data_IF_138523767909
#
_entry.id   IF_138523767909
#
_cell.length_a   1.000
_cell.length_b   1.000
_cell.length_c   1.000
_cell.angle_alpha   90.00
_cell.angle_beta   90.00
_cell.angle_gamma   90.00
#
_symmetry.space_group_name_H-M   'P 1'
#
loop_
_entity.id
_entity.type
_entity.pdbx_description
1 polymer ?
#
# COMPACT_ATOMS: atom_id res chain seq x y z
N UNK A 1 -61.28 31.74 -10.76
CA UNK A 1 -59.38 31.64 -11.27
C UNK A 1 -58.74 31.07 -10.66
N UNK A 2 -58.87 29.64 -11.18
CA UNK A 2 -58.24 28.81 -10.13
C UNK A 2 -56.71 28.87 -10.32
N UNK A 3 -55.39 29.04 -9.59
CA UNK A 3 -54.45 29.53 -9.29
C UNK A 3 -54.10 27.76 -8.89
N UNK A 4 -52.86 27.51 -10.16
CA UNK A 4 -52.41 26.32 -10.11
C UNK A 4 -50.63 26.32 -9.47
N UNK A 5 -50.94 26.05 -8.70
CA UNK A 5 -49.40 25.72 -7.78
C UNK A 5 -48.46 24.58 -8.54
N UNK A 6 -47.40 24.99 -9.09
CA UNK A 6 -46.21 23.88 -9.56
C UNK A 6 -45.53 23.49 -8.57
N UNK A 7 -45.05 22.73 -8.06
CA UNK A 7 -44.11 21.75 -6.64
C UNK A 7 -43.09 21.52 -7.85
N UNK A 8 -42.04 22.38 -8.07
CA UNK A 8 -40.49 22.08 -9.01
C UNK A 8 -40.16 21.49 -7.58
N UNK A 9 -39.63 19.68 -8.27
CA UNK A 9 -39.31 18.50 -6.73
C UNK A 9 -37.69 18.78 -7.97
N UNK A 10 -36.77 19.44 -6.90
CA UNK A 10 -35.24 19.70 -7.39
C UNK A 10 -35.00 18.22 -6.90
N UNK A 11 -34.36 17.66 -8.24
CA UNK A 11 -33.64 16.32 -7.40
C UNK A 11 -31.96 17.09 -7.19
N UNK A 12 -31.64 16.72 -6.15
CA UNK A 12 -30.20 16.55 -5.84
C UNK A 12 -29.58 15.76 -6.00
N UNK A 13 -28.59 15.68 -6.73
CA UNK A 13 -27.53 14.75 -7.60
C UNK A 13 -26.61 14.53 -6.46
N UNK A 14 -26.83 13.55 -5.46
CA UNK A 14 -26.00 13.03 -4.72
C UNK A 14 -24.30 12.45 -5.34
N UNK A 15 -23.60 13.13 -5.61
CA UNK A 15 -22.33 12.68 -6.86
C UNK A 15 -21.39 11.75 -5.51
N UNK A 16 -21.80 10.00 -5.86
CA UNK A 16 -20.77 9.30 -5.02
C UNK A 16 -19.75 9.64 -4.91
N UNK A 17 -18.63 9.91 -3.73
CA UNK A 17 -17.43 10.08 -3.77
C UNK A 17 -16.62 8.90 -4.63
N UNK A 18 -15.69 9.32 -5.07
CA UNK A 18 -14.78 7.72 -6.28
C UNK A 18 -14.18 7.07 -4.81
N UNK A 19 -13.64 6.15 -5.42
CA UNK A 19 -13.54 5.07 -4.09
C UNK A 19 -11.47 5.48 -4.29
N UNK A 20 -11.28 4.97 -2.85
CA UNK A 20 -9.74 5.11 -2.27
C UNK A 20 -9.06 4.07 -3.17
N UNK A 21 -8.49 4.55 -4.16
CA UNK A 21 -7.27 3.88 -5.36
C UNK A 21 -5.93 3.82 -5.30
N UNK A 22 -5.47 2.27 -5.81
CA UNK A 22 -3.62 1.81 -5.54
C UNK A 22 -3.46 1.87 -6.86
N UNK A 23 -2.55 2.37 -7.39
CA UNK A 23 -1.47 1.47 -8.68
C UNK A 23 0.13 1.58 -8.27
N UNK A 24 0.19 0.75 -9.18
CA UNK A 24 2.31 0.83 -9.00
C UNK A 24 2.38 1.26 -10.57
N UNK A 25 2.48 2.40 -10.92
CA UNK A 25 3.08 3.14 -12.11
C UNK A 25 4.41 2.13 -12.96
N UNK A 26 3.98 2.08 -14.14
CA UNK A 26 4.44 1.06 -14.51
C UNK A 26 4.30 -0.77 -14.52
N UNK A 27 3.66 -0.83 -13.40
CA UNK A 27 3.28 -2.37 -13.93
C UNK A 27 1.40 -3.05 -13.74
N UNK A 28 0.84 -3.17 -14.25
CA UNK A 28 -0.69 -3.27 -14.48
C UNK A 28 -1.23 -4.05 -12.87
N UNK A 29 -2.28 -4.04 -12.55
CA UNK A 29 -3.00 -5.19 -11.01
C UNK A 29 -2.98 -6.49 -11.76
N UNK A 30 -1.96 -7.26 -11.61
CA UNK A 30 -1.50 -8.59 -11.77
C UNK A 30 -0.24 -9.16 -12.32
N UNK A 31 0.23 -7.60 -13.05
CA UNK A 31 1.25 -7.31 -13.76
C UNK A 31 2.38 -7.93 -12.82
N UNK A 32 3.61 -8.52 -13.72
CA UNK A 32 4.70 -8.95 -13.56
C UNK A 32 6.16 -7.60 -13.57
N UNK A 33 6.65 -7.77 -12.13
CA UNK A 33 7.83 -6.96 -11.83
C UNK A 33 8.80 -7.36 -12.87
N UNK A 34 9.77 -6.36 -12.74
CA UNK A 34 11.03 -6.83 -13.27
C UNK A 34 12.67 -6.89 -12.18
N UNK A 35 13.69 -7.84 -12.09
CA UNK A 35 14.43 -7.84 -11.21
C UNK A 35 15.09 -6.81 -10.23
N UNK A 36 14.61 -5.65 -10.87
CA UNK A 36 15.23 -4.28 -10.14
C UNK A 36 14.38 -4.70 -8.67
N UNK A 37 13.50 -4.80 -9.17
CA UNK A 37 12.60 -5.24 -7.14
C UNK A 37 12.97 -6.43 -6.40
N UNK A 38 13.73 -7.10 -7.04
CA UNK A 38 14.31 -8.40 -6.24
C UNK A 38 15.27 -8.05 -5.11
N UNK A 39 15.24 -8.94 -4.16
CA UNK A 39 16.27 -8.58 -3.12
C UNK A 39 17.15 -8.89 -4.07
N UNK A 40 18.40 -8.07 -3.26
CA UNK A 40 19.99 -7.63 -3.63
C UNK A 40 20.77 -8.56 -3.39
N UNK A 41 20.39 -9.90 -1.90
CA UNK A 41 21.23 -10.69 -1.34
C UNK A 41 20.56 -12.45 -1.88
N UNK A 42 21.19 -13.53 -0.72
CA UNK A 42 20.37 -14.86 -1.60
C UNK A 42 20.26 -15.38 -2.24
N UNK A 43 21.29 -15.00 -3.53
CA UNK A 43 21.33 -15.01 -4.76
C UNK A 43 20.35 -15.01 -5.35
N UNK A 44 19.13 -13.81 -4.84
CA UNK A 44 18.04 -13.50 -5.25
C UNK A 44 18.09 -12.71 -6.95
N UNK A 45 19.59 -12.20 -6.91
CA UNK A 45 20.05 -11.29 -8.12
C UNK A 45 19.47 -9.68 -8.75
N UNK A 46 18.62 -9.50 -7.79
CA UNK A 46 18.22 -7.91 -7.96
C UNK A 46 18.83 -6.67 -7.18
N UNK A 47 17.90 -5.51 -7.71
CA UNK A 47 18.61 -4.81 -7.36
C UNK A 47 17.99 -3.94 -5.77
N UNK A 48 16.82 -4.94 -4.78
CA UNK A 48 16.00 -4.59 -3.72
C UNK A 48 15.63 -3.13 -3.81
N UNK A 49 15.02 -2.36 -5.23
CA UNK A 49 14.41 -1.60 -5.15
C UNK A 49 12.52 -1.76 -4.88
N UNK A 50 12.32 -0.94 -3.89
CA UNK A 50 10.47 -0.67 -3.96
C UNK A 50 10.15 -0.78 -5.07
N UNK A 51 8.55 -1.00 -5.31
CA UNK A 51 7.96 -0.81 -6.43
C UNK A 51 7.06 0.83 -6.45
N UNK A 52 6.89 1.59 -7.52
CA UNK A 52 6.60 2.63 -7.59
C UNK A 52 4.85 2.39 -7.17
N UNK A 53 4.13 3.14 -6.49
CA UNK A 53 3.24 3.07 -5.57
C UNK A 53 2.58 4.68 -5.77
N UNK A 54 1.15 4.59 -6.66
CA UNK A 54 0.23 5.91 -6.67
C UNK A 54 -0.49 5.24 -5.73
N UNK A 55 -1.53 6.71 -5.03
CA UNK A 55 -2.77 6.59 -4.50
C UNK A 55 -3.91 7.88 -5.12
N UNK A 56 -4.50 7.46 -4.90
CA UNK A 56 -5.82 8.74 -5.32
C UNK A 56 -7.58 8.87 -4.59
N UNK A 57 -8.07 9.62 -4.34
CA UNK A 57 -9.10 9.81 -3.53
C UNK A 57 -9.09 9.33 -2.31
N UNK A 58 -8.03 9.44 -1.23
CA UNK A 58 -8.24 9.49 0.02
C UNK A 58 -9.05 9.99 0.82
N UNK A 59 -10.20 9.47 1.81
CA UNK A 59 -10.82 9.37 2.39
C UNK A 59 -10.46 11.45 2.89
N UNK A 60 -11.88 12.19 3.35
CA UNK A 60 -11.58 13.15 4.53
C UNK A 60 -11.26 12.83 5.99
N UNK A 61 -10.83 13.48 6.54
CA UNK A 61 -9.94 13.34 7.38
C UNK A 61 -8.89 12.16 7.81
N UNK A 62 -7.99 11.90 6.36
CA UNK A 62 -6.81 10.77 6.62
C UNK A 62 -5.54 12.03 7.17
N UNK A 63 -5.02 11.23 8.44
CA UNK A 63 -3.82 12.05 8.36
C UNK A 63 -2.46 11.70 8.45
N UNK A 64 -2.41 10.15 8.12
CA UNK A 64 -1.18 9.78 7.36
C UNK A 64 -1.62 8.68 6.71
N UNK A 65 -0.32 8.03 5.73
CA UNK A 65 -0.63 7.13 4.64
C UNK A 65 -0.06 5.81 5.41
N UNK A 66 -0.21 4.28 5.42
CA UNK A 66 1.02 3.43 5.26
C UNK A 66 0.90 2.50 4.25
N UNK A 67 2.27 1.96 3.68
CA UNK A 67 2.36 1.13 2.55
C UNK A 67 3.20 -0.24 3.62
N UNK A 68 1.99 -0.86 2.65
CA UNK A 68 2.42 -2.88 2.72
C UNK A 68 2.95 -3.30 1.66
N UNK A 69 4.00 -4.32 1.64
CA UNK A 69 3.85 -5.31 0.26
C UNK A 69 4.19 -6.78 0.77
N UNK A 70 3.07 -7.78 0.96
CA UNK A 70 2.87 -8.67 1.55
C UNK A 70 2.81 -9.96 0.12
N UNK A 71 3.51 -10.98 0.43
CA UNK A 71 3.49 -12.12 -0.19
C UNK A 71 2.82 -13.35 0.36
N UNK A 72 1.37 -13.46 0.03
CA UNK A 72 0.33 -14.52 0.71
C UNK A 72 0.94 -16.12 0.28
N UNK A 73 1.95 -15.91 -0.91
CA UNK A 73 1.99 -17.82 -1.35
C UNK A 73 3.27 -17.95 -0.58
N UNK A 74 4.43 -16.55 0.03
CA UNK A 74 6.03 -16.99 0.59
C UNK A 74 5.51 -17.80 2.00
N UNK A 75 6.53 -18.59 2.23
CA UNK A 75 6.58 -19.64 3.53
C UNK A 75 5.33 -20.89 3.54
N UNK A 76 5.35 -21.32 1.99
CA UNK A 76 4.87 -22.48 1.82
C UNK A 76 2.98 -21.85 1.91
N UNK A 77 2.64 -20.45 1.76
CA UNK A 77 0.84 -19.88 2.06
C UNK A 77 0.94 -19.77 3.66
N UNK A 78 2.16 -19.18 4.60
CA UNK A 78 1.88 -18.96 5.21
C UNK A 78 2.02 -17.26 5.46
N UNK A 79 2.50 -16.89 3.98
CA UNK A 79 2.78 -15.54 4.06
C UNK A 79 4.17 -15.12 4.88
N UNK A 80 4.48 -13.75 4.01
CA UNK A 80 5.82 -13.50 4.06
C UNK A 80 5.47 -11.31 3.76
N UNK A 81 5.92 -10.99 4.78
CA UNK A 81 6.43 -9.42 4.84
C UNK A 81 7.39 -8.78 4.29
N UNK A 82 7.12 -8.42 3.17
CA UNK A 82 8.23 -7.58 2.48
C UNK A 82 8.86 -6.33 2.89
N UNK A 83 7.47 -5.68 3.30
CA UNK A 83 7.58 -4.02 3.74
C UNK A 83 6.84 -3.77 4.29
N UNK A 84 6.83 -2.60 5.36
CA UNK A 84 6.02 -2.36 6.26
C UNK A 84 6.60 -0.39 6.07
N UNK A 85 6.19 0.06 5.89
CA UNK A 85 6.18 1.62 6.19
C UNK A 85 4.90 2.35 6.25
N UNK A 86 4.98 3.71 7.63
CA UNK A 86 4.04 3.87 8.40
C UNK A 86 4.35 5.68 8.56
N UNK A 87 2.82 6.71 8.52
CA UNK A 87 3.65 8.22 9.05
C UNK A 87 4.02 8.72 7.83
N UNK A 88 3.26 8.60 6.74
CA UNK A 88 3.62 8.56 5.52
C UNK A 88 2.97 10.11 5.47
N UNK A 89 3.64 11.37 5.70
CA UNK A 89 2.59 12.45 5.34
C UNK A 89 1.21 12.62 4.17
N UNK A 90 -0.10 13.04 4.70
CA UNK A 90 -1.21 13.43 4.15
C UNK A 90 -1.00 13.93 2.58
N UNK A 91 -0.13 14.67 2.69
CA UNK A 91 0.25 15.83 1.54
C UNK A 91 0.95 14.96 0.36
N UNK A 92 1.50 13.55 0.28
CA UNK A 92 1.64 12.67 -0.57
C UNK A 92 0.55 11.80 -0.82
N UNK A 93 0.97 11.55 -2.50
CA UNK A 93 -0.03 10.79 -2.82
C UNK A 93 0.61 9.36 -4.11
N UNK A 94 1.97 9.83 -4.24
CA UNK A 94 3.09 8.48 -4.25
C UNK A 94 4.43 8.80 -3.86
N UNK A 95 4.86 7.28 -3.98
CA UNK A 95 6.29 7.19 -3.87
C UNK A 95 6.98 7.00 -5.22
N UNK A 96 8.11 7.28 -5.66
CA UNK A 96 8.63 6.94 -6.90
C UNK A 96 9.39 5.58 -6.83
N UNK A 97 9.80 4.31 -7.95
CA UNK A 97 10.35 3.73 -7.86
C UNK A 97 11.76 3.59 -7.48
N UNK A 98 12.12 3.00 -5.81
CA UNK A 98 13.29 3.01 -5.40
C UNK A 98 13.59 3.57 -4.63
N UNK A 99 12.68 5.27 -4.48
CA UNK A 99 12.54 6.13 -3.28
C UNK A 99 12.78 5.95 -2.09
N UNK A 100 13.44 6.40 -1.64
CA UNK A 100 14.02 6.57 -0.04
C UNK A 100 12.70 6.57 0.73
N UNK A 101 12.32 5.66 2.02
CA UNK A 101 11.06 6.71 2.63
C UNK A 101 11.32 7.98 2.91
N UNK A 102 9.85 8.38 2.44
CA UNK A 102 9.50 10.09 2.76
C UNK A 102 9.81 10.22 4.19
N UNK A 103 10.54 11.71 4.43
CA UNK A 103 11.02 12.32 5.59
C UNK A 103 9.42 12.41 6.77
N UNK A 104 9.94 12.04 8.01
CA UNK A 104 8.89 11.37 9.03
C UNK A 104 8.25 10.35 8.77
N UNK A 105 8.14 9.64 7.82
CA UNK A 105 8.25 8.24 8.01
C UNK A 105 8.59 7.30 8.94
N UNK A 106 8.20 6.12 8.83
CA UNK A 106 8.79 4.91 9.82
C UNK A 106 9.49 3.76 9.11
N UNK A 107 9.74 3.07 8.82
CA UNK A 107 10.36 2.24 8.40
C UNK A 107 10.09 1.04 9.37
N UNK A 108 9.10 0.16 8.99
CA UNK A 108 8.85 -1.09 9.91
C UNK A 108 9.58 -1.98 9.50
N UNK A 109 9.25 -3.26 10.51
CA UNK A 109 10.52 -4.55 10.33
C UNK A 109 9.91 -5.25 9.11
N UNK A 110 10.75 -6.09 8.00
CA UNK A 110 10.10 -6.89 7.72
C UNK A 110 10.86 -8.19 7.75
N UNK A 111 10.36 -8.93 6.76
CA UNK A 111 10.69 -10.67 7.41
C UNK A 111 12.49 -11.44 7.52
N UNK A 112 13.06 -9.97 7.14
CA UNK A 112 14.53 -10.60 7.81
C UNK A 112 14.62 -9.62 10.07
N UNK A 113 13.52 -9.11 9.88
CA UNK A 113 13.90 -8.50 11.01
C UNK A 113 14.47 -7.36 10.96
N UNK A 114 14.70 -6.50 9.77
CA UNK A 114 15.87 -5.51 9.87
C UNK A 114 14.32 -4.46 8.91
N UNK A 115 14.86 -3.30 9.43
CA UNK A 115 13.47 -1.72 9.23
C UNK A 115 13.70 -2.01 7.05
N UNK A 116 12.55 -1.36 6.72
CA UNK A 116 12.56 -0.81 5.33
C UNK A 116 11.89 -1.80 4.22
N UNK A 117 12.40 -1.86 3.17
CA UNK A 117 12.30 -2.82 1.89
C UNK A 117 12.89 -4.29 1.93
N UNK A 118 12.14 -5.31 1.58
CA UNK A 118 13.09 -6.58 1.55
C UNK A 118 12.38 -7.24 -0.01
N UNK A 119 12.99 -7.07 -0.85
CA UNK A 119 12.40 -7.69 -2.48
C UNK A 119 12.02 -9.03 -2.27
N UNK A 120 11.15 -9.42 -3.25
CA UNK A 120 11.22 -10.50 -3.20
C UNK A 120 11.83 -11.78 -3.99
N UNK A 121 12.18 -12.66 -3.55
CA UNK A 121 13.26 -14.13 -3.50
C UNK A 121 11.98 -15.17 -3.69
N UNK A 122 11.40 -15.36 -4.38
CA UNK A 122 10.64 -16.81 -4.35
C UNK A 122 12.08 -18.07 -4.74
N UNK A 123 11.82 -19.28 -4.05
CA UNK A 123 12.45 -20.40 -5.10
C UNK A 123 12.57 -20.38 -6.37
N UNK A 124 13.53 -20.98 -6.94
CA UNK A 124 13.97 -21.10 -8.27
C UNK A 124 12.52 -22.19 -8.85
N UNK A 125 12.03 -21.89 -9.98
CA UNK A 125 11.33 -22.75 -10.76
C UNK A 125 9.65 -23.38 -9.52
N UNK A 126 9.16 -22.10 -8.39
CA UNK A 126 8.04 -22.02 -8.46
C UNK A 126 7.43 -21.19 -9.28
N UNK A 127 5.90 -21.04 -9.35
CA UNK A 127 5.28 -20.26 -9.84
C UNK A 127 5.14 -19.01 -9.59
N UNK A 128 4.60 -18.02 -10.51
CA UNK A 128 5.34 -16.73 -9.65
C UNK A 128 4.68 -16.38 -8.60
N UNK A 129 4.93 -15.97 -7.35
CA UNK A 129 4.66 -15.45 -6.50
C UNK A 129 3.77 -13.99 -7.04
N UNK A 130 2.48 -13.97 -5.77
CA UNK A 130 1.65 -12.48 -5.85
C UNK A 130 1.81 -11.77 -4.24
N UNK A 131 2.66 -10.69 -4.71
CA UNK A 131 3.17 -9.36 -3.71
C UNK A 131 2.08 -8.30 -3.78
N UNK A 132 1.26 -8.43 -2.47
CA UNK A 132 -0.36 -7.40 -2.62
C UNK A 132 0.34 -6.49 -1.77
N UNK A 133 0.40 -5.10 -2.81
CA UNK A 133 1.38 -3.64 -2.57
C UNK A 133 -0.16 -3.20 -1.66
N UNK A 134 -0.17 -2.97 -0.81
CA UNK A 134 -1.19 -2.09 -0.08
C UNK A 134 -0.98 -0.53 0.51
N UNK A 135 -1.77 0.01 0.57
CA UNK A 135 -1.80 1.50 1.16
C UNK A 135 -3.01 1.81 2.04
N UNK A 136 -2.99 1.56 2.83
CA UNK A 136 -3.81 2.88 4.21
C UNK A 136 -4.29 4.07 4.16
N UNK A 137 -4.94 4.49 4.16
CA UNK A 137 -5.25 6.18 4.46
C UNK A 137 -5.89 5.97 6.45
N UNK A 138 -5.08 6.62 7.04
CA UNK A 138 -5.45 6.91 8.16
C UNK A 138 -5.81 7.93 9.09
N UNK A 139 -6.44 7.87 10.22
CA UNK A 139 -7.02 9.17 11.21
C UNK A 139 -5.35 9.33 11.88
N UNK A 140 -4.54 8.49 11.86
CA UNK A 140 -3.45 9.12 12.65
C UNK A 140 -2.46 10.03 12.30
N UNK A 141 -2.04 10.60 13.17
CA UNK A 141 -0.74 11.67 12.78
C UNK A 141 0.23 11.22 12.37
N UNK A 142 1.01 11.34 11.46
CA UNK A 142 2.40 10.41 11.47
C UNK A 142 3.09 10.01 12.31
N UNK A 143 3.35 10.24 13.36
CA UNK A 143 4.07 10.63 14.47
C UNK A 143 3.57 9.85 15.66
N UNK A 144 2.20 9.16 15.33
CA UNK A 144 1.14 8.47 16.21
C UNK A 144 2.10 7.23 16.77
N UNK A 145 2.98 6.34 16.30
CA UNK A 145 2.71 5.02 16.29
C UNK A 145 4.34 4.97 16.52
N UNK A 146 4.73 4.13 16.90
CA UNK A 146 5.94 4.04 17.93
C UNK A 146 6.94 3.26 16.83
N UNK A 147 7.97 3.48 16.70
CA UNK A 147 9.33 2.78 16.07
C UNK A 147 8.90 0.98 15.68
N UNK A 148 9.68 0.42 15.21
CA UNK A 148 10.17 -1.24 14.77
C UNK A 148 8.83 -1.75 15.41
N UNK A 149 8.12 -1.26 14.73
CA UNK A 149 6.45 -2.08 14.59
C UNK A 149 6.47 -3.57 13.11
N UNK A 150 6.54 -4.08 13.54
CA UNK A 150 6.26 -5.37 12.53
C UNK A 150 4.88 -5.46 12.22
N UNK A 151 4.38 -6.56 10.85
CA UNK A 151 3.32 -6.55 10.15
C UNK A 151 1.81 -5.99 10.91
N UNK A 152 2.68 -7.56 11.91
CA UNK A 152 0.91 -7.86 12.88
C UNK A 152 0.78 -6.73 14.00
N UNK A 153 2.41 -6.37 14.42
CA UNK A 153 1.67 -5.47 15.45
C UNK A 153 1.76 -3.97 14.90
N UNK A 154 1.92 -3.36 13.39
CA UNK A 154 1.18 -2.65 12.35
C UNK A 154 -0.18 -2.91 12.60
N UNK A 155 -0.24 -4.04 11.96
CA UNK A 155 -2.39 -3.99 11.71
C UNK A 155 -2.98 -3.81 12.99
N UNK A 156 -2.41 -4.37 14.57
CA UNK A 156 -3.31 -4.35 15.65
C UNK A 156 -2.85 -2.88 15.75
N UNK A 157 -2.01 -2.29 15.63
CA UNK A 157 -1.82 -0.51 16.12
C UNK A 157 -3.04 0.45 15.52
N UNK A 158 -3.31 -0.43 13.92
CA UNK A 158 -4.28 0.60 12.83
C UNK A 158 -5.43 0.05 13.01
N UNK A 159 -5.87 -0.93 13.04
CA UNK A 159 -6.83 -1.33 13.24
C UNK A 159 -8.25 -0.82 13.47
N UNK A 160 -8.66 0.36 14.76
CA UNK A 160 -9.29 1.22 14.54
C UNK A 160 -9.60 3.01 14.10
N UNK A 161 -8.12 3.05 13.11
CA UNK A 161 -7.64 4.16 12.69
C UNK A 161 -7.76 3.95 11.01
N UNK A 162 -7.74 3.01 10.55
CA UNK A 162 -8.41 2.95 8.81
C UNK A 162 -9.78 3.29 8.57
N UNK A 163 -9.34 4.27 7.99
CA UNK A 163 -10.58 5.01 6.96
C UNK A 163 -11.22 4.48 5.65
N UNK A 164 -9.74 4.19 5.03
CA UNK A 164 -9.57 3.42 3.72
C UNK A 164 -8.40 2.53 3.65
N UNK A 165 -8.61 1.35 3.00
CA UNK A 165 -7.24 0.73 2.30
C UNK A 165 -7.89 0.25 0.76
N UNK A 166 -6.91 0.53 0.19
CA UNK A 166 -6.60 -0.73 -1.28
C UNK A 166 -5.85 -1.23 -1.72
N UNK A 167 -5.33 -1.89 -2.57
CA UNK A 167 -4.47 -2.93 -3.11
C UNK A 167 -4.20 -2.89 -4.37
N UNK A 168 -3.79 -3.36 -5.15
CA UNK A 168 -2.81 -3.80 -6.68
C UNK A 168 -1.70 -4.77 -6.11
N UNK A 169 -2.14 -5.98 -6.62
CA UNK A 169 -0.73 -7.26 -7.07
C UNK A 169 0.15 -7.23 -8.31
N UNK A 170 0.87 -7.05 -7.54
CA UNK A 170 2.25 -7.35 -8.28
C UNK A 170 3.14 -8.86 -8.26
N UNK A 171 3.00 -9.00 -9.59
CA UNK A 171 3.68 -10.67 -9.52
C UNK A 171 5.21 -10.71 -9.69
N UNK A 172 5.78 -12.19 -9.52
CA UNK A 172 7.26 -12.14 -9.44
C UNK A 172 7.87 -13.38 -9.35
N UNK A 173 8.69 -14.60 -10.50
CA UNK A 173 9.03 -15.51 -10.06
C UNK A 173 10.46 -15.68 -10.47
N UNK A 174 11.19 -16.90 -10.96
CA UNK A 174 12.45 -17.07 -10.79
C UNK A 174 13.36 -17.90 -11.65
#
# INVERSE_FOLDING_TARGET
MALTLALSSGFTHVVAAEAFEVTSPGTPDGGTIDSSHAAGVNNCGGGNQSPAVQWRNAPSGTRSFAVTLFDPDGAKGIGIIHWVLYGIPASMNAMPHGAPAPAGSVSGINRTGQPGYYGPCPPIGDVPHHYVLQVYALDLAPDALPPNLNHDAFLAAVTNHVLAASSTVLRYGR
#
